data_IF_974781349777
#
_entry.id   IF_974781349777
#
_cell.length_a   1.000
_cell.length_b   1.000
_cell.length_c   1.000
_cell.angle_alpha   90.00
_cell.angle_beta   90.00
_cell.angle_gamma   90.00
#
_symmetry.space_group_name_H-M   'P 1'
#
loop_
_entity.id
_entity.type
_entity.pdbx_description
1 polymer ?
#
# COMPACT_ATOMS: atom_id res chain seq x y z
N UNK A 1 94.48 38.35 -38.27
CA UNK A 1 93.76 38.94 -37.17
C UNK A 1 93.12 38.32 -37.41
N UNK A 2 92.42 37.14 -37.08
CA UNK A 2 90.83 36.81 -37.30
C UNK A 2 90.13 36.84 -36.23
N UNK A 3 88.69 37.74 -36.13
CA UNK A 3 87.82 38.09 -35.24
C UNK A 3 86.91 37.38 -35.56
N UNK A 4 86.55 36.26 -34.30
CA UNK A 4 85.43 34.93 -34.77
C UNK A 4 84.24 35.90 -33.80
N UNK A 5 82.87 36.42 -34.14
CA UNK A 5 81.74 36.92 -33.67
C UNK A 5 81.39 35.12 -33.44
N UNK A 6 80.79 35.43 -32.12
CA UNK A 6 79.94 34.06 -31.13
C UNK A 6 78.30 35.22 -31.66
N UNK A 7 77.99 34.13 -32.05
CA UNK A 7 76.23 34.09 -32.25
C UNK A 7 75.58 33.57 -31.00
N UNK A 8 75.40 34.27 -30.06
CA UNK A 8 74.61 33.78 -29.43
C UNK A 8 72.53 33.66 -29.25
N UNK A 9 72.42 31.82 -29.81
CA UNK A 9 70.64 31.86 -29.79
C UNK A 9 70.24 31.88 -28.85
N UNK A 10 69.17 32.78 -28.29
CA UNK A 10 68.27 32.70 -27.32
C UNK A 10 66.89 30.95 -27.69
N UNK A 11 66.94 30.26 -26.89
CA UNK A 11 65.96 29.89 -26.90
C UNK A 11 65.03 30.18 -25.80
N UNK A 12 63.84 30.65 -26.07
CA UNK A 12 62.74 30.44 -25.46
C UNK A 12 61.83 29.41 -25.43
N UNK A 13 61.88 29.00 -24.03
CA UNK A 13 61.04 27.98 -23.68
C UNK A 13 59.57 28.55 -23.82
N UNK A 14 58.41 27.93 -24.97
CA UNK A 14 57.10 28.43 -24.24
C UNK A 14 56.94 27.13 -23.33
N UNK A 15 56.36 27.40 -22.28
CA UNK A 15 55.40 27.09 -20.71
C UNK A 15 54.29 26.81 -21.27
N UNK A 16 53.98 25.97 -22.10
CA UNK A 16 52.25 25.69 -22.35
C UNK A 16 51.48 24.78 -21.23
N UNK A 17 50.85 25.62 -20.45
CA UNK A 17 50.17 25.64 -19.06
C UNK A 17 48.70 24.70 -19.39
N UNK A 18 48.54 23.76 -20.04
CA UNK A 18 47.48 22.93 -19.61
C UNK A 18 46.98 22.94 -18.93
N UNK A 19 45.61 24.13 -18.72
CA UNK A 19 44.51 24.56 -17.66
C UNK A 19 43.46 22.99 -18.20
N UNK A 20 43.30 21.87 -16.81
CA UNK A 20 42.72 20.78 -16.83
C UNK A 20 41.69 21.14 -16.24
N UNK A 21 40.52 21.30 -16.71
CA UNK A 21 39.01 21.91 -16.50
C UNK A 21 38.41 20.33 -16.38
N UNK A 22 38.65 20.14 -14.98
CA UNK A 22 37.83 18.80 -14.47
C UNK A 22 36.02 19.61 -14.21
N UNK A 23 35.99 19.21 -15.33
CA UNK A 23 33.93 18.83 -15.04
C UNK A 23 33.88 18.21 -13.96
N UNK A 24 33.62 18.37 -13.05
CA UNK A 24 32.63 17.17 -12.15
C UNK A 24 31.48 17.46 -12.65
N UNK A 25 31.11 16.56 -13.28
CA UNK A 25 29.58 15.83 -13.92
C UNK A 25 28.78 15.47 -12.40
N UNK A 26 28.30 16.64 -11.36
CA UNK A 26 26.94 16.05 -10.97
C UNK A 26 25.79 15.29 -11.01
N UNK A 27 26.13 14.21 -11.26
CA UNK A 27 25.69 12.67 -11.24
C UNK A 27 24.35 13.47 -10.45
N UNK A 28 23.22 14.52 -10.60
CA UNK A 28 21.25 14.23 -10.19
C UNK A 28 21.46 12.61 -9.50
N UNK A 29 21.61 12.20 -8.35
CA UNK A 29 21.01 11.08 -8.10
C UNK A 29 19.51 11.24 -8.85
N UNK A 30 18.99 10.71 -9.23
CA UNK A 30 17.69 10.49 -9.60
C UNK A 30 17.00 10.00 -8.21
N UNK A 31 16.01 10.76 -7.67
CA UNK A 31 15.48 10.69 -6.31
C UNK A 31 14.45 9.12 -7.09
N UNK A 32 14.38 7.77 -6.52
CA UNK A 32 14.01 6.92 -6.40
C UNK A 32 12.38 7.27 -6.11
N UNK A 33 11.27 7.15 -6.99
CA UNK A 33 9.58 7.64 -6.80
C UNK A 33 9.30 7.49 -4.97
N UNK A 34 8.96 8.62 -4.27
CA UNK A 34 8.50 8.42 -3.32
C UNK A 34 7.11 7.27 -3.14
N UNK A 35 6.99 6.26 -2.45
CA UNK A 35 6.57 5.13 -2.04
C UNK A 35 5.67 5.45 -1.29
N UNK A 36 4.29 6.67 -1.57
CA UNK A 36 3.39 6.99 -1.18
C UNK A 36 2.30 6.06 -0.55
N UNK A 37 2.39 4.24 -1.19
CA UNK A 37 1.30 3.85 -0.28
C UNK A 37 1.43 3.84 1.16
N UNK A 38 -0.07 3.73 1.43
CA UNK A 38 -0.13 3.12 2.82
C UNK A 38 -0.30 1.37 3.18
N UNK A 39 0.10 1.12 4.36
CA UNK A 39 0.01 0.01 4.37
C UNK A 39 -1.18 -0.40 5.66
N UNK A 40 -2.28 -1.50 5.88
CA UNK A 40 -2.56 -1.59 7.64
C UNK A 40 -2.72 -3.15 7.65
N UNK A 41 -2.75 -3.55 8.66
CA UNK A 41 -2.63 -4.81 8.93
C UNK A 41 -4.32 -5.11 9.89
N UNK A 42 -5.08 -5.81 9.87
CA UNK A 42 -6.65 -5.95 10.10
C UNK A 42 -6.89 -7.02 10.70
N UNK A 43 -6.71 -7.32 12.46
CA UNK A 43 -7.92 -8.63 12.83
C UNK A 43 -8.63 -8.58 12.36
N UNK A 44 -9.21 -9.43 11.87
CA UNK A 44 -10.94 -9.98 12.42
C UNK A 44 -11.70 -10.66 13.40
N UNK A 45 -12.62 -10.49 13.77
CA UNK A 45 -13.32 -11.35 14.75
C UNK A 45 -14.79 -10.95 14.85
N UNK A 46 -15.56 -11.47 15.70
CA UNK A 46 -17.13 -11.72 15.81
C UNK A 46 -17.60 -10.22 16.60
N UNK A 47 -16.44 -10.07 17.52
CA UNK A 47 -16.67 -8.86 18.75
C UNK A 47 -16.31 -7.54 17.92
N UNK A 48 -15.42 -7.11 16.94
CA UNK A 48 -15.97 -5.84 16.23
C UNK A 48 -16.94 -5.44 15.41
N UNK A 49 -17.89 -6.70 14.97
CA UNK A 49 -18.97 -6.80 14.43
C UNK A 49 -19.99 -5.60 15.35
N UNK A 50 -20.79 -5.14 14.80
CA UNK A 50 -22.40 -4.01 14.96
C UNK A 50 -23.28 -4.63 14.82
N UNK A 51 -24.57 -5.38 15.81
CA UNK A 51 -23.40 -5.52 17.21
C UNK A 51 -23.12 -6.26 17.19
N UNK A 52 -22.06 -6.66 18.05
CA UNK A 52 -21.02 -7.58 18.68
C UNK A 52 -21.62 -9.02 18.65
N UNK A 53 -20.90 -10.29 18.29
CA UNK A 53 -21.26 -11.31 18.20
C UNK A 53 -20.84 -12.22 18.82
N UNK A 54 -20.80 -13.54 19.25
CA UNK A 54 -19.69 -14.39 20.40
C UNK A 54 -19.09 -15.49 19.32
N UNK A 55 -18.95 -15.12 18.47
CA UNK A 55 -18.19 -16.02 16.94
C UNK A 55 -16.63 -16.46 17.81
N UNK A 56 -16.26 -17.69 17.69
CA UNK A 56 -14.82 -17.90 18.16
C UNK A 56 -14.05 -17.68 16.64
N UNK A 57 -14.74 -17.38 15.73
CA UNK A 57 -13.91 -17.13 14.23
C UNK A 57 -12.96 -16.53 14.08
N UNK A 58 -12.15 -15.89 13.30
CA UNK A 58 -11.02 -15.28 13.42
C UNK A 58 -10.65 -15.11 11.95
N UNK A 59 -9.91 -13.53 11.31
CA UNK A 59 -9.21 -13.45 10.61
C UNK A 59 -8.04 -13.00 10.80
N UNK A 60 -7.55 -12.28 9.64
CA UNK A 60 -6.41 -11.23 9.54
C UNK A 60 -6.61 -10.87 7.69
N UNK A 61 -5.99 -9.50 7.44
CA UNK A 61 -5.84 -8.48 6.47
C UNK A 61 -4.59 -7.93 6.39
N UNK A 62 -3.88 -8.04 5.36
CA UNK A 62 -3.14 -7.01 4.81
C UNK A 62 -3.53 -5.88 3.73
N UNK A 63 -3.32 -4.84 4.09
CA UNK A 63 -3.98 -4.01 3.01
C UNK A 63 -3.21 -2.94 2.39
N UNK A 64 -2.53 -2.71 1.39
CA UNK A 64 -2.53 -1.68 0.77
C UNK A 64 -3.29 -0.66 -0.04
N UNK A 65 -3.29 0.81 0.02
CA UNK A 65 -3.65 1.32 -0.47
C UNK A 65 -2.33 1.92 -1.41
N UNK A 66 -3.11 2.24 -2.27
CA UNK A 66 -1.89 2.80 -3.28
C UNK A 66 -2.66 4.02 -4.21
N UNK A 67 -2.26 5.20 -3.56
CA UNK A 67 -2.88 6.66 -4.11
C UNK A 67 -2.13 7.32 -5.10
N UNK A 68 -1.76 6.33 -6.19
CA UNK A 68 -0.93 6.36 -7.74
C UNK A 68 -2.30 5.48 -8.39
N UNK A 69 -3.13 4.90 -8.48
CA UNK A 69 -4.04 4.03 -8.75
C UNK A 69 -5.03 4.08 -8.08
N UNK A 70 -5.37 4.83 -7.00
CA UNK A 70 -6.64 4.77 -6.40
C UNK A 70 -6.98 3.56 -5.77
N UNK A 71 -6.04 2.60 -5.39
CA UNK A 71 -6.97 1.11 -5.55
C UNK A 71 -6.78 0.58 -3.89
N UNK A 72 -6.85 -0.47 -3.24
CA UNK A 72 -6.93 -0.76 -2.20
C UNK A 72 -6.36 -2.36 -2.91
N UNK A 73 -5.05 -3.24 -2.35
CA UNK A 73 -4.64 -4.41 -2.63
C UNK A 73 -4.53 -5.23 -1.77
N UNK A 74 -5.56 -6.19 -1.48
CA UNK A 74 -5.61 -7.10 -0.44
C UNK A 74 -5.47 -8.72 -0.43
N UNK A 75 -4.74 -8.74 0.85
CA UNK A 75 -4.68 -10.35 1.03
C UNK A 75 -5.07 -10.39 2.61
N UNK A 76 -6.20 -11.62 2.73
CA UNK A 76 -6.41 -12.21 4.02
C UNK A 76 -6.68 -13.43 3.91
N UNK A 77 -7.32 -13.89 5.10
CA UNK A 77 -6.91 -15.09 5.80
C UNK A 77 -8.33 -15.31 6.70
N UNK A 78 -9.06 -15.98 6.76
CA UNK A 78 -10.46 -16.79 7.91
C UNK A 78 -10.47 -17.89 8.57
N UNK A 79 -10.71 -17.74 9.06
CA UNK A 79 -11.42 -19.39 9.79
C UNK A 79 -12.82 -19.04 10.82
N UNK A 80 -13.99 -19.31 10.13
CA UNK A 80 -15.10 -19.41 10.83
C UNK A 80 -15.12 -20.06 12.49
N UNK A 81 -16.10 -19.58 13.38
CA UNK A 81 -15.98 -20.12 14.44
C UNK A 81 -16.55 -21.26 14.44
N UNK A 82 -17.34 -21.97 13.13
CA UNK A 82 -17.99 -23.40 13.19
C UNK A 82 -17.35 -23.84 11.96
N UNK A 83 -16.55 -24.91 12.18
CA UNK A 83 -16.27 -25.96 10.64
C UNK A 83 -17.28 -26.65 9.71
N UNK A 84 -18.34 -26.72 10.46
CA UNK A 84 -19.18 -26.56 9.55
C UNK A 84 -20.26 -25.54 8.81
N UNK A 85 -19.69 -24.25 9.39
CA UNK A 85 -20.37 -22.82 8.84
C UNK A 85 -19.53 -22.86 7.51
N UNK A 86 -20.57 -22.24 6.09
CA UNK A 86 -19.60 -22.05 4.84
C UNK A 86 -19.96 -20.47 5.08
N UNK A 87 -18.96 -19.92 4.49
CA UNK A 87 -18.76 -18.77 4.21
C UNK A 87 -19.20 -18.10 2.93
N UNK A 88 -20.36 -16.98 3.36
CA UNK A 88 -21.40 -16.91 2.47
C UNK A 88 -21.47 -15.48 1.96
N UNK A 89 -20.82 -14.77 2.37
CA UNK A 89 -21.00 -13.39 1.91
C UNK A 89 -19.52 -12.37 2.29
N UNK A 90 -18.91 -11.58 1.76
CA UNK A 90 -17.47 -10.84 1.83
C UNK A 90 -17.79 -9.34 1.25
N UNK A 91 -17.24 -8.25 1.56
CA UNK A 91 -17.66 -7.00 1.73
C UNK A 91 -16.15 -5.85 2.60
N UNK A 92 -16.20 -4.76 1.66
CA UNK A 92 -15.83 -3.61 2.30
C UNK A 92 -16.94 -2.95 2.35
N UNK A 93 -17.25 -1.86 3.52
CA UNK A 93 -18.23 -1.34 3.93
C UNK A 93 -17.28 0.08 4.25
N UNK A 94 -18.34 1.33 4.18
CA UNK A 94 -17.64 2.18 4.22
C UNK A 94 -18.36 3.02 5.02
N UNK A 95 -18.23 4.13 6.01
CA UNK A 95 -19.01 4.62 6.76
C UNK A 95 -18.55 6.50 7.01
N UNK A 96 -19.92 6.95 6.98
CA UNK A 96 -19.75 8.64 7.03
C UNK A 96 -19.23 9.08 8.36
N UNK A 97 -20.09 8.11 9.52
CA UNK A 97 -20.02 8.71 10.69
C UNK A 97 -19.22 7.88 11.41
N UNK A 98 -18.58 6.84 11.29
CA UNK A 98 -17.73 6.05 11.95
C UNK A 98 -17.62 4.57 12.15
N UNK A 99 -17.13 3.85 11.10
CA UNK A 99 -17.32 2.54 11.46
C UNK A 99 -17.32 1.53 12.55
N UNK A 100 -16.36 1.86 13.31
CA UNK A 100 -16.78 1.20 15.18
C UNK A 100 -17.30 1.17 15.38
N UNK A 101 -18.61 1.69 15.08
CA UNK A 101 -19.62 2.04 16.30
C UNK A 101 -20.92 1.95 15.48
N UNK A 102 -20.99 1.71 14.19
CA UNK A 102 -21.91 1.24 13.62
C UNK A 102 -22.00 0.21 12.10
N UNK A 103 -22.95 -0.39 11.62
CA UNK A 103 -23.02 -1.09 10.52
C UNK A 103 -23.28 0.14 9.25
N UNK A 104 -22.35 0.27 8.01
CA UNK A 104 -23.10 0.68 7.01
C UNK A 104 -23.37 0.01 5.63
N UNK A 105 -23.63 0.88 4.96
CA UNK A 105 -23.67 0.26 3.51
C UNK A 105 -22.56 -0.43 2.74
N UNK A 106 -22.95 -1.36 1.69
CA UNK A 106 -21.53 -2.28 0.89
C UNK A 106 -20.72 -1.35 0.14
N UNK A 107 -19.56 -0.86 0.05
CA UNK A 107 -19.07 -0.26 -0.83
C UNK A 107 -18.50 -0.87 -1.77
N UNK A 108 -17.82 -2.38 -1.55
CA UNK A 108 -17.40 -3.05 -2.49
C UNK A 108 -17.52 -4.52 -2.23
N UNK A 109 -17.90 -5.77 -3.21
CA UNK A 109 -18.53 -6.86 -2.45
C UNK A 109 -17.05 -7.28 -3.13
N UNK A 110 -16.68 -8.38 -2.45
CA UNK A 110 -15.71 -9.41 -2.47
C UNK A 110 -16.56 -10.65 -3.30
N UNK A 111 -15.70 -11.44 -4.78
CA UNK A 111 -16.29 -12.38 -5.20
C UNK A 111 -15.43 -13.08 -5.39
N UNK A 112 -15.18 -14.48 -5.57
CA UNK A 112 -14.37 -15.47 -6.26
C UNK A 112 -13.88 -16.51 -4.83
N UNK A 113 -14.11 -16.41 -3.50
CA UNK A 113 -13.88 -16.75 -2.53
C UNK A 113 -14.07 -18.01 -2.69
N UNK A 114 -13.42 -18.84 -1.52
CA UNK A 114 -14.38 -20.90 -1.12
C UNK A 114 -14.98 -19.99 -0.44
N UNK A 115 -16.37 -21.52 -0.61
CA UNK A 115 -17.76 -21.36 0.58
C UNK A 115 -17.23 -22.12 1.97
N UNK A 116 -16.18 -22.41 2.15
CA UNK A 116 -15.35 -23.73 2.91
C UNK A 116 -15.55 -22.62 4.40
N UNK A 117 -15.33 -23.23 5.20
CA UNK A 117 -15.49 -22.94 6.56
C UNK A 117 -14.43 -21.72 7.31
N UNK A 118 -12.72 -21.95 6.44
CA UNK A 118 -11.54 -21.43 6.23
C UNK A 118 -11.27 -21.29 4.91
N UNK A 119 -10.61 -19.83 4.36
CA UNK A 119 -9.79 -20.11 3.09
C UNK A 119 -8.76 -18.98 3.37
N UNK A 120 -8.68 -18.59 2.62
CA UNK A 120 -7.54 -17.30 1.85
C UNK A 120 -7.74 -16.60 0.99
N UNK A 121 -7.98 -15.23 0.69
CA UNK A 121 -8.32 -14.60 -1.07
C UNK A 121 -7.12 -13.21 -0.93
N UNK A 122 -6.58 -13.01 -2.00
CA UNK A 122 -6.07 -11.46 -2.03
C UNK A 122 -6.59 -11.41 -3.84
N UNK A 123 -6.69 -10.07 -3.95
CA UNK A 123 -7.54 -9.53 -4.68
C UNK A 123 -6.91 -7.78 -4.95
N UNK A 124 -7.31 -7.13 -6.04
CA UNK A 124 -7.34 -5.51 -5.66
C UNK A 124 -8.82 -4.99 -5.93
N UNK A 125 -8.90 -3.79 -5.48
CA UNK A 125 -10.31 -3.24 -6.01
C UNK A 125 -10.47 -3.04 -7.15
N UNK A 126 -11.82 -2.05 -7.44
CA UNK A 126 -12.00 -1.23 -8.47
C UNK A 126 -10.98 0.13 -8.23
N UNK A 127 -11.00 1.15 -8.76
CA UNK A 127 -11.09 2.24 -8.53
C UNK A 127 -12.35 3.34 -7.49
N UNK A 128 -11.40 3.38 -6.68
CA UNK A 128 -11.84 4.20 -5.35
C UNK A 128 -12.21 5.21 -6.17
N UNK A 129 -13.65 5.98 -5.65
CA UNK A 129 -13.75 7.64 -5.64
C UNK A 129 -13.40 8.73 -4.70
N UNK A 130 -13.04 9.68 -4.69
CA UNK A 130 -12.37 10.60 -3.67
C UNK A 130 -13.41 10.91 -3.00
N UNK A 131 -14.68 10.58 -2.98
CA UNK A 131 -15.35 10.30 -1.58
C UNK A 131 -15.15 9.10 -0.55
N UNK A 132 -14.49 7.87 -1.24
CA UNK A 132 -14.17 6.59 -0.93
C UNK A 132 -12.95 6.39 -0.14
N UNK A 133 -12.37 7.42 -0.79
CA UNK A 133 -10.61 7.62 -0.40
C UNK A 133 -10.88 8.42 1.16
N UNK A 134 -11.68 9.28 1.09
CA UNK A 134 -11.56 10.17 2.40
C UNK A 134 -12.16 9.80 3.24
N UNK A 135 -12.83 8.55 3.06
CA UNK A 135 -13.46 7.67 4.00
C UNK A 135 -12.58 7.03 4.76
N UNK A 136 -11.99 5.99 3.39
CA UNK A 136 -11.26 5.00 3.54
C UNK A 136 -10.11 6.05 4.54
N UNK A 137 -9.08 6.66 4.51
CA UNK A 137 -8.21 7.34 5.51
C UNK A 137 -8.64 8.28 6.53
N UNK A 138 -10.03 8.44 6.59
CA UNK A 138 -10.41 8.58 7.80
C UNK A 138 -10.61 7.72 8.83
N UNK A 139 -10.15 6.34 8.81
CA UNK A 139 -10.71 5.02 9.38
C UNK A 139 -11.58 4.84 9.24
N UNK A 140 -13.01 4.86 8.34
CA UNK A 140 -14.52 4.74 8.30
C UNK A 140 -14.63 3.36 8.06
N UNK A 141 -13.57 2.92 6.85
CA UNK A 141 -13.79 1.64 6.34
C UNK A 141 -13.81 0.48 7.17
N UNK A 142 -14.39 -0.81 7.11
CA UNK A 142 -13.95 -2.50 7.38
C UNK A 142 -14.72 -3.46 6.70
N UNK A 143 -13.74 -4.53 6.62
CA UNK A 143 -13.91 -5.60 6.21
C UNK A 143 -14.72 -6.15 6.85
N UNK A 144 -15.62 -6.91 6.12
CA UNK A 144 -16.57 -8.59 7.16
C UNK A 144 -16.77 -9.83 6.10
N UNK A 145 -17.09 -10.19 6.82
CA UNK A 145 -17.05 -11.79 6.69
C UNK A 145 -18.33 -12.45 7.05
N UNK A 146 -19.80 -12.94 6.06
CA UNK A 146 -20.56 -13.33 6.88
C UNK A 146 -20.25 -14.83 6.65
N UNK A 147 -21.40 -15.53 7.23
CA UNK A 147 -21.45 -17.08 7.38
C UNK A 147 -22.99 -17.83 7.19
N UNK A 148 -22.89 -18.47 6.78
CA UNK A 148 -24.17 -19.74 7.44
C UNK A 148 -24.87 -19.45 8.51
N UNK A 149 -24.09 -19.58 9.72
CA UNK A 149 -24.51 -19.38 11.01
C UNK A 149 -24.36 -18.41 11.50
N UNK A 150 -24.40 -17.01 10.57
CA UNK A 150 -24.38 -15.63 11.24
C UNK A 150 -24.54 -14.91 10.22
N UNK A 151 -25.69 -15.01 9.15
CA UNK A 151 -25.85 -14.38 8.34
C UNK A 151 -25.82 -12.42 8.36
N UNK A 152 -26.09 -12.12 9.35
CA UNK A 152 -25.26 -10.21 9.79
C UNK A 152 -24.13 -10.52 9.51
N UNK A 153 -23.36 -10.75 9.40
CA UNK A 153 -21.76 -10.81 9.81
C UNK A 153 -21.02 -11.49 11.06
N UNK A 154 -20.25 -12.43 10.64
CA UNK A 154 -19.26 -13.31 11.42
C UNK A 154 -18.27 -12.62 11.94
N UNK A 155 -17.32 -11.92 11.27
CA UNK A 155 -16.48 -11.57 11.30
C UNK A 155 -15.85 -9.72 10.68
N UNK A 156 -15.49 -9.35 11.55
CA UNK A 156 -15.49 -7.95 10.81
C UNK A 156 -13.81 -7.30 11.05
N UNK A 157 -13.28 -6.74 10.47
CA UNK A 157 -12.10 -5.65 10.97
C UNK A 157 -12.27 -4.56 10.40
N UNK A 158 -11.82 -3.30 11.45
CA UNK A 158 -11.78 -1.87 11.23
C UNK A 158 -10.76 -1.72 10.84
N UNK A 159 -10.32 -0.84 9.36
CA UNK A 159 -10.04 -0.64 8.66
C UNK A 159 -9.07 0.98 9.35
N UNK A 160 -7.41 1.12 9.74
CA UNK A 160 -7.12 2.07 9.75
C UNK A 160 -5.29 2.18 9.22
N UNK A 161 -5.38 3.32 8.33
CA UNK A 161 -3.92 3.29 7.51
C UNK A 161 -3.33 4.62 8.51
#
# INVERSE_FOLDING_TARGET
MTTKTFTQTSSTSIIVLILLLSLSACKKKDKEPEDLTKKAHVMLSGTQEVPANNSTGTGMADLVYDPAKKTITYNFTWQLGSNVATTSNMHFHGAEDGSDIKSSAVVIGITGFTTASSGSMSGETRVLTDAEINQLLAGKWYLNIHSSTVASGELRGNIKF
#
